data_IF_046742062257
#
_entry.id   IF_046742062257
#
_cell.length_a   1.000
_cell.length_b   1.000
_cell.length_c   1.000
_cell.angle_alpha   90.00
_cell.angle_beta   90.00
_cell.angle_gamma   90.00
#
_symmetry.space_group_name_H-M   'P 1'
#
loop_
_entity.id
_entity.type
_entity.pdbx_description
1 polymer ?
#
# COMPACT_ATOMS: atom_id res chain seq x y z
N UNK A 1 -35.37 74.55 2.34
CA UNK A 1 -35.20 73.40 1.00
C UNK A 1 -33.96 72.74 1.33
N UNK A 2 -34.06 71.42 1.38
CA UNK A 2 -32.74 70.14 2.52
C UNK A 2 -32.81 69.42 0.64
N UNK A 3 -31.28 69.86 0.10
CA UNK A 3 -30.29 68.92 -0.64
C UNK A 3 -30.07 67.86 -0.34
N UNK A 4 -30.20 66.62 -0.77
CA UNK A 4 -29.82 65.48 -0.49
C UNK A 4 -28.22 65.48 -1.20
N UNK A 5 -27.20 64.82 -0.81
CA UNK A 5 -26.14 64.78 -1.40
C UNK A 5 -25.79 63.27 -1.69
N UNK A 6 -25.41 62.39 -2.71
CA UNK A 6 -25.64 61.16 -2.48
C UNK A 6 -24.52 59.91 -1.89
N UNK A 7 -25.01 59.32 -0.96
CA UNK A 7 -24.04 58.36 -0.42
C UNK A 7 -22.92 57.32 -1.47
N UNK A 8 -21.51 56.93 -1.48
CA UNK A 8 -20.85 56.44 -2.13
C UNK A 8 -20.63 54.78 -2.17
N UNK A 9 -21.50 53.93 -2.90
CA UNK A 9 -21.76 52.40 -2.54
C UNK A 9 -20.16 51.94 -3.23
N UNK A 10 -19.12 52.11 -2.18
CA UNK A 10 -17.95 51.45 -2.23
C UNK A 10 -18.32 49.84 -2.75
N UNK A 11 -18.02 49.36 -3.72
CA UNK A 11 -18.57 47.51 -4.56
C UNK A 11 -17.32 47.15 -3.52
N UNK A 12 -17.66 46.12 -2.43
CA UNK A 12 -17.05 45.26 -1.64
C UNK A 12 -16.55 44.43 -3.19
N UNK A 13 -15.29 44.13 -3.58
CA UNK A 13 -15.23 42.64 -4.15
C UNK A 13 -14.59 41.37 -3.22
N UNK A 14 -15.79 40.58 -3.29
CA UNK A 14 -15.07 39.15 -2.96
C UNK A 14 -14.54 38.55 -3.58
N UNK A 15 -13.17 38.38 -3.10
CA UNK A 15 -12.48 37.41 -3.66
C UNK A 15 -12.23 35.77 -3.03
N UNK A 16 -13.49 35.78 -3.96
CA UNK A 16 -13.54 34.11 -3.75
C UNK A 16 -12.34 33.06 -4.19
N UNK A 17 -11.80 32.86 -2.66
CA UNK A 17 -10.29 31.64 -2.68
C UNK A 17 -10.83 30.46 -3.52
N UNK A 18 -10.25 30.08 -4.24
CA UNK A 18 -10.99 28.89 -5.24
C UNK A 18 -9.89 28.06 -4.43
N UNK A 19 -10.36 27.23 -3.49
CA UNK A 19 -9.43 26.17 -3.06
C UNK A 19 -9.56 25.03 -4.25
N UNK A 20 -8.56 25.16 -5.08
CA UNK A 20 -8.67 23.62 -5.81
C UNK A 20 -8.55 22.68 -4.70
N UNK A 21 -8.64 21.33 -4.93
CA UNK A 21 -8.79 20.29 -3.86
C UNK A 21 -7.54 20.13 -4.09
N UNK A 22 -6.75 20.12 -2.96
CA UNK A 22 -5.29 19.05 -3.31
C UNK A 22 -5.20 17.67 -3.12
N UNK A 23 -4.75 17.35 -4.39
CA UNK A 23 -4.60 15.92 -4.88
C UNK A 23 -4.82 15.14 -3.32
N UNK A 24 -5.15 14.40 -3.22
CA UNK A 24 -5.03 13.36 -1.73
C UNK A 24 -3.50 12.97 -1.84
N UNK A 25 -2.63 13.34 -0.11
CA UNK A 25 -1.38 12.78 -0.38
C UNK A 25 -1.50 10.82 -0.65
N UNK A 26 -0.96 10.50 -1.11
CA UNK A 26 -1.13 9.11 -1.38
C UNK A 26 0.11 7.91 -0.72
N UNK A 27 0.43 9.23 0.05
CA UNK A 27 2.01 8.65 0.99
C UNK A 27 1.47 9.19 2.46
N UNK A 28 1.51 8.45 3.43
CA UNK A 28 1.01 9.34 4.94
C UNK A 28 2.81 9.88 5.56
N UNK A 29 2.65 10.36 6.98
CA UNK A 29 3.82 10.55 7.56
C UNK A 29 4.38 9.38 8.16
N UNK A 30 6.02 9.24 8.32
CA UNK A 30 6.08 7.94 8.65
C UNK A 30 5.87 6.99 9.44
N UNK A 31 5.08 7.43 10.74
CA UNK A 31 4.30 7.15 11.17
C UNK A 31 2.70 6.81 11.70
N UNK A 32 2.20 6.98 10.96
CA UNK A 32 1.16 7.26 9.96
C UNK A 32 0.40 5.69 9.69
N UNK A 33 -0.29 4.66 9.85
CA UNK A 33 -0.28 3.29 9.59
C UNK A 33 -1.56 3.45 8.55
N UNK A 34 -1.50 2.74 7.79
CA UNK A 34 -2.86 2.36 6.91
C UNK A 34 -3.14 0.87 6.90
N UNK A 35 -4.74 0.71 6.63
CA UNK A 35 -5.43 -0.34 6.48
C UNK A 35 -4.90 -1.01 5.15
N UNK A 36 -5.58 -1.84 5.36
CA UNK A 36 -5.02 -2.90 3.78
C UNK A 36 -5.75 -2.46 2.65
N UNK A 37 -7.28 -2.50 2.99
CA UNK A 37 -8.14 -1.68 1.92
C UNK A 37 -7.37 -0.41 1.48
N UNK A 38 -6.62 0.37 2.21
CA UNK A 38 -5.65 1.52 2.19
C UNK A 38 -4.76 1.26 0.88
N UNK A 39 -4.51 0.29 1.20
CA UNK A 39 -3.15 -0.16 0.44
C UNK A 39 -3.46 -0.82 -1.09
N UNK A 40 -4.59 -1.16 -1.00
CA UNK A 40 -5.52 -1.68 -1.36
C UNK A 40 -5.71 -0.95 -3.05
N UNK A 41 -6.31 0.10 -2.69
CA UNK A 41 -7.07 1.71 -2.92
C UNK A 41 -5.70 1.89 -4.09
N UNK A 42 -4.88 2.19 -3.16
CA UNK A 42 -3.31 3.05 -3.38
C UNK A 42 -3.15 1.90 -4.71
N UNK A 43 -3.15 0.54 -4.46
CA UNK A 43 -2.57 -0.25 -5.88
C UNK A 43 -3.49 -0.37 -7.23
N UNK A 44 -4.68 -0.05 -6.95
CA UNK A 44 -5.35 0.01 -7.71
C UNK A 44 -5.59 1.55 -9.01
N UNK A 45 -5.15 2.52 -8.16
CA UNK A 45 -4.70 3.41 -9.02
C UNK A 45 -3.58 3.59 -9.53
N UNK A 46 -2.59 3.28 -8.89
CA UNK A 46 -1.15 2.67 -9.16
C UNK A 46 -1.03 1.81 -10.45
N UNK A 47 -1.98 0.99 -10.46
CA UNK A 47 -1.58 -0.55 -11.11
C UNK A 47 -2.90 -0.50 -12.54
N UNK A 48 -3.53 0.68 -12.57
CA UNK A 48 -4.75 0.69 -13.31
C UNK A 48 -4.86 0.72 -14.69
N UNK A 49 -3.36 1.15 -15.43
CA UNK A 49 -2.95 1.19 -16.45
C UNK A 49 -2.31 0.06 -17.16
N UNK A 50 -2.06 -1.04 -16.00
CA UNK A 50 -1.45 -1.96 -16.18
C UNK A 50 -1.91 -2.93 -17.20
N UNK A 51 -1.73 -4.46 -17.92
CA UNK A 51 -1.98 -5.04 -18.75
C UNK A 51 -2.93 -6.38 -17.56
N UNK A 52 -4.43 -6.29 -17.91
CA UNK A 52 -4.92 -7.36 -17.37
C UNK A 52 -5.29 -8.83 -18.28
N UNK A 53 -3.97 -9.27 -18.73
CA UNK A 53 -3.81 -10.74 -19.71
C UNK A 53 -3.25 -11.88 -18.49
N UNK A 54 -3.42 -13.02 -19.06
CA UNK A 54 -3.51 -13.85 -17.80
C UNK A 54 -1.92 -14.27 -17.74
N UNK A 55 -0.93 -13.92 -18.52
CA UNK A 55 0.66 -13.29 -18.94
C UNK A 55 1.17 -12.56 -17.67
N UNK A 56 0.45 -11.36 -17.51
CA UNK A 56 0.76 -10.76 -16.30
C UNK A 56 0.57 -10.88 -14.95
N UNK A 57 -0.44 -11.94 -15.00
CA UNK A 57 -0.44 -13.11 -13.89
C UNK A 57 0.52 -13.86 -13.28
N UNK A 58 1.34 -14.52 -14.25
CA UNK A 58 2.72 -15.37 -13.85
C UNK A 58 4.19 -14.18 -13.59
N UNK A 59 3.81 -13.20 -14.33
CA UNK A 59 4.66 -12.26 -13.71
C UNK A 59 4.60 -11.54 -12.42
N UNK A 60 3.54 -11.50 -11.77
CA UNK A 60 3.22 -11.04 -10.09
C UNK A 60 3.43 -12.08 -9.54
N UNK A 61 3.67 -13.68 -9.96
CA UNK A 61 4.07 -14.47 -9.31
C UNK A 61 5.62 -14.96 -9.12
N UNK A 62 6.00 -14.37 -10.65
CA UNK A 62 7.46 -14.41 -9.99
C UNK A 62 8.15 -13.76 -9.73
N UNK A 63 7.46 -12.47 -9.48
CA UNK A 63 7.69 -11.10 -8.51
C UNK A 63 7.55 -11.22 -7.07
N UNK A 64 6.92 -12.17 -6.61
CA UNK A 64 6.51 -12.89 -5.26
C UNK A 64 7.40 -13.69 -5.01
N UNK A 65 7.90 -14.42 -5.72
CA UNK A 65 9.00 -15.36 -5.63
C UNK A 65 10.76 -14.81 -5.41
N UNK A 66 10.79 -13.37 -6.11
CA UNK A 66 12.16 -12.93 -6.23
C UNK A 66 11.79 -11.93 -4.95
N UNK A 67 11.13 -11.49 -4.18
CA UNK A 67 10.92 -10.89 -2.58
C UNK A 67 11.11 -11.75 -1.69
N UNK A 68 10.80 -13.44 -2.10
CA UNK A 68 10.71 -14.41 -1.17
C UNK A 68 12.35 -14.52 -0.92
N UNK A 69 12.91 -14.90 -2.35
CA UNK A 69 14.35 -15.00 -2.26
C UNK A 69 14.81 -14.15 -1.62
N UNK A 70 15.08 -12.33 -2.00
CA UNK A 70 15.23 -11.67 -0.84
C UNK A 70 15.14 -11.64 0.70
N UNK A 71 13.90 -12.16 0.71
CA UNK A 71 13.95 -11.88 2.35
C UNK A 71 14.92 -12.93 3.04
N UNK A 72 14.90 -14.10 2.17
CA UNK A 72 15.88 -15.16 2.63
C UNK A 72 17.15 -14.99 2.48
N UNK A 73 17.82 -14.05 1.69
CA UNK A 73 18.96 -13.41 1.49
C UNK A 73 19.35 -12.52 2.67
N UNK A 74 18.21 -11.73 3.08
CA UNK A 74 18.94 -10.42 3.82
C UNK A 74 18.75 -11.27 5.33
N UNK A 75 17.47 -12.48 5.38
CA UNK A 75 17.62 -13.47 6.79
C UNK A 75 19.25 -13.85 6.97
N UNK A 76 19.14 -14.75 6.06
CA UNK A 76 20.97 -15.37 5.97
C UNK A 76 21.98 -14.38 6.39
N UNK A 77 21.33 -13.35 5.38
CA UNK A 77 23.19 -12.40 6.09
C UNK A 77 22.94 -11.68 7.12
N UNK A 78 22.16 -11.47 8.19
CA UNK A 78 21.55 -11.29 9.43
C UNK A 78 22.17 -11.97 10.76
N UNK A 79 21.66 -13.54 10.45
CA UNK A 79 21.79 -14.50 10.80
C UNK A 79 22.53 -15.95 10.60
N UNK A 80 22.98 -15.48 9.94
CA UNK A 80 23.97 -16.78 9.44
C UNK A 80 25.36 -16.48 9.33
N UNK A 81 26.75 -17.06 8.81
CA UNK A 81 28.03 -16.98 8.89
C UNK A 81 28.51 -16.62 8.34
N UNK A 82 27.84 -15.60 7.24
CA UNK A 82 29.07 -14.57 6.14
C UNK A 82 29.74 -13.35 6.88
N UNK A 83 30.14 -13.23 7.76
CA UNK A 83 30.72 -11.91 8.06
C UNK A 83 31.43 -10.96 6.56
N UNK A 84 31.41 -11.45 5.20
CA UNK A 84 32.34 -10.95 4.55
C UNK A 84 31.83 -10.15 3.48
N UNK A 85 30.20 -10.39 3.22
CA UNK A 85 29.23 -9.42 2.18
C UNK A 85 28.68 -8.30 2.85
N UNK A 86 29.21 -7.67 3.10
CA UNK A 86 28.46 -6.26 4.17
C UNK A 86 28.31 -5.27 3.14
N UNK A 87 28.06 -5.44 1.62
CA UNK A 87 26.83 -4.71 0.28
C UNK A 87 25.64 -5.09 0.78
N UNK A 88 25.33 -6.61 0.75
CA UNK A 88 24.28 -7.53 0.94
C UNK A 88 23.45 -7.08 2.42
N UNK A 89 24.45 -6.55 3.31
CA UNK A 89 24.27 -6.30 5.05
C UNK A 89 23.77 -4.70 4.56
N UNK A 90 23.97 -3.93 3.66
CA UNK A 90 23.57 -2.52 4.04
C UNK A 90 22.74 -2.00 3.09
N UNK A 91 22.35 -2.39 2.30
CA UNK A 91 21.00 -2.17 1.17
C UNK A 91 19.84 -2.20 1.06
N UNK A 92 19.67 -4.00 1.72
CA UNK A 92 18.48 -4.86 1.75
C UNK A 92 18.23 -5.35 3.26
N UNK A 93 17.27 -4.49 4.03
CA UNK A 93 17.27 -5.11 5.36
C UNK A 93 15.93 -6.17 5.07
N UNK A 94 15.60 -7.35 5.94
CA UNK A 94 14.80 -8.27 5.95
C UNK A 94 13.18 -7.46 6.32
N UNK A 95 12.78 -6.15 7.28
CA UNK A 95 12.08 -5.65 7.35
C UNK A 95 11.50 -5.10 6.18
N UNK A 96 12.59 -4.29 5.27
CA UNK A 96 12.08 -3.73 3.92
C UNK A 96 11.30 -4.62 2.87
N UNK A 97 12.33 -5.63 2.66
CA UNK A 97 11.32 -6.66 1.72
C UNK A 97 10.66 -7.88 2.28
N UNK A 98 9.99 -7.87 4.17
CA UNK A 98 8.43 -8.11 4.32
C UNK A 98 7.80 -6.85 4.06
N UNK A 99 7.96 -5.96 3.87
CA UNK A 99 6.99 -5.26 3.22
C UNK A 99 6.84 -5.16 1.29
N UNK A 100 8.17 -5.36 0.46
CA UNK A 100 8.06 -5.77 -0.32
C UNK A 100 7.11 -6.93 -1.11
N UNK A 101 7.56 -8.31 -0.07
CA UNK A 101 6.72 -9.17 -0.13
C UNK A 101 5.22 -8.80 0.18
N UNK A 102 4.66 -8.09 1.28
CA UNK A 102 3.31 -7.92 1.20
C UNK A 102 2.55 -7.23 0.05
N UNK A 103 3.26 -6.33 -0.09
CA UNK A 103 2.55 -5.56 -1.66
C UNK A 103 2.21 -6.15 -2.82
N UNK A 104 3.40 -7.21 -2.84
CA UNK A 104 3.34 -8.07 -3.89
C UNK A 104 2.17 -9.16 -3.99
N UNK A 105 1.94 -9.88 -2.75
CA UNK A 105 0.61 -10.32 -2.46
C UNK A 105 -0.81 -9.52 -2.76
N UNK A 106 -0.66 -7.85 -2.18
CA UNK A 106 -1.76 -7.37 -2.51
C UNK A 106 -1.90 -7.04 -4.02
N UNK A 107 -0.72 -6.75 -4.50
CA UNK A 107 -0.66 -6.75 -6.28
C UNK A 107 -1.58 -8.13 -6.88
N UNK A 108 -1.11 -9.15 -6.53
CA UNK A 108 -1.46 -10.45 -7.12
C UNK A 108 -3.11 -10.46 -6.43
N UNK A 109 -3.18 -10.34 -5.19
CA UNK A 109 -4.73 -10.18 -5.23
C UNK A 109 -5.78 -9.30 -5.55
N UNK A 110 -5.07 -8.33 -6.08
CA UNK A 110 -5.79 -6.78 -6.78
C UNK A 110 -6.03 -7.83 -8.17
N UNK A 111 -5.50 -8.15 -8.84
CA UNK A 111 -5.52 -8.64 -10.11
C UNK A 111 -6.11 -9.87 -10.12
N UNK A 112 -6.27 -10.89 -9.37
CA UNK A 112 -6.61 -12.05 -9.74
C UNK A 112 -7.82 -11.61 -8.81
N UNK A 113 -8.49 -10.14 -8.85
CA UNK A 113 -9.62 -10.06 -7.75
C UNK A 113 -10.45 -11.23 -6.39
N UNK A 114 -9.13 -10.95 -5.73
CA UNK A 114 -9.11 -11.79 -4.74
C UNK A 114 -9.37 -11.17 -3.34
N UNK A 115 -10.95 -11.58 -2.59
CA UNK A 115 -10.97 -10.75 -1.34
C UNK A 115 -10.31 -11.19 -0.34
N UNK A 116 -9.32 -10.82 0.02
CA UNK A 116 -8.49 -11.23 0.95
C UNK A 116 -9.05 -11.49 2.68
N UNK A 117 -9.61 -10.58 3.06
CA UNK A 117 -10.39 -10.10 3.88
C UNK A 117 -10.97 -11.51 4.63
N UNK A 118 -11.52 -12.63 3.44
CA UNK A 118 -12.65 -13.47 3.48
C UNK A 118 -11.74 -14.43 3.41
N UNK A 119 -10.44 -14.67 2.63
CA UNK A 119 -9.14 -15.99 2.86
C UNK A 119 -8.35 -15.93 4.20
N UNK A 120 -8.51 -14.86 5.03
CA UNK A 120 -7.74 -14.29 5.85
C UNK A 120 -8.42 -15.23 7.38
N UNK A 121 -9.85 -14.22 7.21
CA UNK A 121 -10.80 -15.43 8.02
C UNK A 121 -10.88 -16.82 8.14
N UNK A 122 -11.35 -17.08 6.81
CA UNK A 122 -11.14 -18.59 6.41
C UNK A 122 -9.75 -19.38 7.31
N UNK A 123 -8.67 -18.89 6.70
CA UNK A 123 -7.73 -19.46 7.46
C UNK A 123 -7.79 -19.52 8.99
N UNK A 124 -7.74 -18.27 9.66
CA UNK A 124 -7.89 -17.90 11.22
C UNK A 124 -9.10 -19.45 11.89
N UNK A 125 -10.02 -19.39 11.01
CA UNK A 125 -10.91 -20.05 11.28
C UNK A 125 -10.64 -21.73 11.30
N UNK A 126 -10.14 -22.35 10.38
CA UNK A 126 -9.08 -23.51 9.98
C UNK A 126 -8.09 -23.38 11.06
N UNK A 127 -7.57 -22.21 11.10
CA UNK A 127 -6.50 -22.31 12.65
C UNK A 127 -7.21 -22.76 13.90
N UNK A 128 -8.11 -22.01 14.40
CA UNK A 128 -8.88 -22.63 15.64
C UNK A 128 -9.33 -23.50 15.98
N UNK A 129 -10.13 -24.43 14.78
CA UNK A 129 -10.95 -25.38 14.36
C UNK A 129 -9.58 -26.43 14.98
N UNK A 130 -8.02 -26.35 14.45
CA UNK A 130 -6.75 -27.24 14.74
C UNK A 130 -6.72 -27.40 16.02
N UNK A 131 -6.97 -26.03 17.08
CA UNK A 131 -6.32 -25.87 17.92
C UNK A 131 -7.68 -26.62 19.27
N UNK A 132 -8.92 -26.49 18.61
CA UNK A 132 -10.18 -27.25 19.22
C UNK A 132 -9.99 -28.70 19.10
N UNK A 133 -9.80 -29.00 18.07
CA UNK A 133 -9.40 -30.81 17.70
C UNK A 133 -8.20 -31.00 16.95
N UNK A 134 -7.56 -31.09 17.34
CA UNK A 134 -6.04 -31.86 16.92
C UNK A 134 -6.53 -33.02 15.70
N UNK A 135 -5.71 -33.07 14.64
CA UNK A 135 -6.02 -33.95 13.81
C UNK A 135 -5.54 -35.61 14.47
N UNK A 136 -6.24 -36.43 14.61
CA UNK A 136 -5.01 -37.50 14.67
C UNK A 136 -4.54 -37.87 13.68
#
# INVERSE_FOLDING_TARGET
MKTDKPTTHTKSSTKTDSKTPKAPRLFPKPNESKTLQEYLNILRELDKDLPKTSEYGSILILGLMEEVGEIARAYLAEHGRKPTNKAAQRDETYKQELGDLLISILRLATHKNINLDHRIQYTLKKIQKRKSQPKE
#
